data_IF_183475239424
#
_entry.id   IF_183475239424
#
_cell.length_a   1.000
_cell.length_b   1.000
_cell.length_c   1.000
_cell.angle_alpha   90.00
_cell.angle_beta   90.00
_cell.angle_gamma   90.00
#
_symmetry.space_group_name_H-M   'P 1'
#
loop_
_entity.id
_entity.type
_entity.pdbx_description
1 polymer ?
#
# COMPACT_ATOMS: atom_id res chain seq x y z
N UNK A 1 -32.37 11.96 5.96
CA UNK A 1 -31.20 12.45 5.24
C UNK A 1 -30.09 11.45 5.46
N UNK A 2 -29.62 11.11 4.24
CA UNK A 2 -28.97 9.93 4.34
C UNK A 2 -27.13 10.25 5.04
N UNK A 3 -26.81 9.73 5.53
CA UNK A 3 -25.46 10.08 5.79
C UNK A 3 -24.49 9.48 4.76
N UNK A 4 -24.23 10.10 3.61
CA UNK A 4 -23.33 9.49 2.60
C UNK A 4 -22.16 9.92 2.49
N UNK A 5 -21.37 9.41 3.68
CA UNK A 5 -20.22 9.42 4.04
C UNK A 5 -19.43 7.79 4.16
N UNK A 6 -17.92 7.75 3.71
CA UNK A 6 -17.52 6.92 3.54
C UNK A 6 -17.59 6.52 5.19
N UNK A 7 -17.61 5.31 5.80
CA UNK A 7 -17.44 5.03 7.11
C UNK A 7 -15.61 4.95 7.74
N UNK A 8 -15.46 6.10 8.90
CA UNK A 8 -14.18 6.02 9.16
C UNK A 8 -13.01 4.74 9.38
N UNK A 9 -13.56 3.52 9.27
CA UNK A 9 -12.66 2.48 9.72
C UNK A 9 -12.44 1.75 8.11
N UNK A 10 -13.24 2.13 7.20
CA UNK A 10 -13.65 1.69 5.94
C UNK A 10 -12.47 2.91 5.31
N UNK A 11 -12.28 4.11 5.60
CA UNK A 11 -11.36 5.39 5.00
C UNK A 11 -10.05 4.62 5.41
N UNK A 12 -10.24 4.40 6.88
CA UNK A 12 -8.82 4.03 7.40
C UNK A 12 -7.73 2.52 6.41
N UNK A 13 -8.94 1.72 6.54
CA UNK A 13 -8.34 0.86 5.87
C UNK A 13 -7.90 0.89 4.36
N UNK A 14 -9.08 1.73 3.61
CA UNK A 14 -8.31 1.96 2.27
C UNK A 14 -7.16 3.15 1.92
N UNK A 15 -6.97 3.99 3.26
CA UNK A 15 -5.97 4.55 3.08
C UNK A 15 -4.40 4.05 3.50
N UNK A 16 -4.81 2.76 4.34
CA UNK A 16 -3.63 2.01 4.91
C UNK A 16 -3.13 0.85 3.24
N UNK A 17 -4.54 0.63 2.58
CA UNK A 17 -3.86 -0.30 1.42
C UNK A 17 -3.12 0.78 0.36
N UNK A 18 -3.60 1.78 0.44
CA UNK A 18 -2.90 2.68 -0.75
C UNK A 18 -1.61 2.83 -0.31
N UNK A 19 -1.17 3.29 1.05
CA UNK A 19 -0.18 3.63 1.12
C UNK A 19 0.80 2.00 1.15
N UNK A 20 0.21 0.90 1.44
CA UNK A 20 1.01 -0.36 0.76
C UNK A 20 1.50 0.06 -0.56
N UNK A 21 0.77 0.03 -1.54
CA UNK A 21 0.89 -0.36 -2.83
C UNK A 21 1.63 1.25 -3.57
N UNK A 22 1.84 2.02 -2.62
CA UNK A 22 2.44 3.81 -3.40
C UNK A 22 3.50 3.62 -2.92
N UNK A 23 4.53 2.97 -4.02
CA UNK A 23 5.97 2.07 -3.94
C UNK A 23 5.98 3.46 -4.89
N UNK A 24 7.50 4.05 -4.15
CA UNK A 24 8.29 5.19 -5.38
C UNK A 24 8.99 4.46 -6.62
N UNK A 25 8.21 5.46 -7.54
CA UNK A 25 9.69 4.70 -8.93
C UNK A 25 10.97 4.25 -8.49
N UNK A 26 11.69 3.10 -8.85
CA UNK A 26 13.06 2.82 -8.75
C UNK A 26 13.41 3.92 -10.08
N UNK A 27 14.67 3.63 -9.86
CA UNK A 27 15.77 4.27 -10.62
C UNK A 27 15.72 3.43 -11.97
N UNK A 28 16.32 3.43 -13.36
CA UNK A 28 16.25 2.97 -14.54
C UNK A 28 17.31 1.67 -14.07
N UNK A 29 18.06 1.75 -13.23
CA UNK A 29 18.82 0.43 -13.01
C UNK A 29 17.98 -0.61 -13.22
N UNK A 30 18.36 -1.80 -13.67
CA UNK A 30 17.67 -2.98 -13.97
C UNK A 30 17.78 -3.92 -12.84
N UNK A 31 18.70 -3.81 -11.78
CA UNK A 31 18.50 -4.11 -10.43
C UNK A 31 17.36 -3.79 -9.54
N UNK A 32 16.99 -2.10 -9.23
CA UNK A 32 16.35 -1.09 -8.84
C UNK A 32 14.73 -1.98 -9.23
N UNK A 33 14.91 -1.93 -10.79
CA UNK A 33 13.06 -2.99 -11.29
C UNK A 33 12.44 -3.06 -10.84
N UNK A 34 13.77 -4.57 -10.82
CA UNK A 34 13.42 -6.12 -10.07
C UNK A 34 13.16 -6.11 -8.70
N UNK A 35 13.51 -4.82 -8.13
CA UNK A 35 13.39 -4.63 -6.77
C UNK A 35 11.98 -4.42 -6.28
N UNK A 36 12.02 -3.04 -7.25
CA UNK A 36 10.54 -2.67 -7.10
C UNK A 36 9.52 -3.55 -7.47
N UNK A 37 9.49 -4.12 -8.60
CA UNK A 37 8.18 -4.89 -9.13
C UNK A 37 8.11 -6.13 -8.35
N UNK A 38 9.22 -7.01 -7.35
CA UNK A 38 9.63 -7.90 -6.30
C UNK A 38 8.57 -7.12 -5.03
N UNK A 39 8.79 -6.32 -4.48
CA UNK A 39 8.33 -5.52 -3.56
C UNK A 39 6.24 -5.07 -3.98
N UNK A 40 6.32 -4.74 -5.27
CA UNK A 40 4.79 -4.38 -5.45
C UNK A 40 4.20 -5.79 -5.11
N UNK A 41 4.78 -6.65 -6.27
CA UNK A 41 3.87 -7.75 -5.93
C UNK A 41 3.63 -8.58 -4.53
N UNK A 42 4.83 -8.60 -3.54
CA UNK A 42 4.84 -8.98 -2.17
C UNK A 42 3.96 -8.15 -1.71
N UNK A 43 3.64 -6.75 -1.40
CA UNK A 43 2.82 -5.99 -0.95
C UNK A 43 1.46 -6.31 -1.45
N UNK A 44 0.86 -6.32 -2.93
CA UNK A 44 -0.28 -6.35 -3.24
C UNK A 44 -0.35 -7.88 -3.02
N UNK A 45 0.23 -8.82 -2.75
CA UNK A 45 -0.25 -10.16 -2.17
C UNK A 45 -1.17 -10.59 -1.01
N UNK A 46 0.05 -9.69 0.08
CA UNK A 46 -0.36 -9.36 1.29
C UNK A 46 -1.39 -8.35 1.75
N UNK A 47 -1.66 -7.46 1.16
CA UNK A 47 -3.22 -6.89 0.64
C UNK A 47 -4.47 -7.88 0.58
N UNK A 48 -3.84 -8.49 -0.40
CA UNK A 48 -5.16 -9.38 -1.13
C UNK A 48 -5.34 -10.36 0.20
N UNK A 49 -4.47 -11.27 1.05
CA UNK A 49 -4.79 -12.13 1.75
C UNK A 49 -5.87 -11.26 2.70
N UNK A 50 -5.28 -10.00 3.31
CA UNK A 50 -5.87 -9.00 4.44
C UNK A 50 -7.59 -9.25 4.15
N UNK A 51 -7.66 -8.93 2.62
CA UNK A 51 -8.71 -8.75 2.25
C UNK A 51 -9.85 -9.64 2.15
N UNK A 52 -9.34 -10.47 1.44
CA UNK A 52 -9.99 -11.92 1.19
C UNK A 52 -10.54 -12.60 2.68
N UNK A 53 -9.32 -12.09 3.65
CA UNK A 53 -10.12 -12.33 5.36
C UNK A 53 -10.68 -11.88 5.62
N UNK A 54 -10.74 -10.66 5.52
CA UNK A 54 -11.95 -9.68 5.73
C UNK A 54 -13.45 -9.80 4.96
N UNK A 55 -13.12 -10.19 3.90
CA UNK A 55 -14.51 -10.51 2.88
C UNK A 55 -15.10 -12.03 3.37
N UNK A 56 -14.23 -12.66 4.15
CA UNK A 56 -15.19 -14.24 4.24
C UNK A 56 -15.29 -14.17 6.04
N UNK A 57 -15.05 -13.44 7.14
CA UNK A 57 -15.58 -13.06 8.07
C UNK A 57 -15.44 -11.42 9.07
N UNK A 58 -16.69 -11.07 8.12
CA UNK A 58 -16.80 -9.91 8.67
C UNK A 58 -17.44 -9.37 9.49
N UNK A 59 -17.89 -10.10 9.95
CA UNK A 59 -19.15 -10.18 11.28
C UNK A 59 -18.73 -10.02 12.69
N UNK A 60 -17.40 -10.03 12.90
CA UNK A 60 -16.98 -9.37 14.34
C UNK A 60 -16.82 -8.08 14.49
N UNK A 61 -16.73 -7.18 15.70
CA UNK A 61 -16.75 -5.96 15.95
C UNK A 61 -15.22 -5.68 15.81
N UNK A 62 -15.32 -4.56 14.79
CA UNK A 62 -13.76 -4.09 14.73
C UNK A 62 -12.70 -4.82 13.45
N UNK A 63 -13.43 -5.60 12.68
CA UNK A 63 -12.93 -6.30 11.53
C UNK A 63 -12.34 -5.66 10.37
N UNK A 64 -12.72 -4.71 10.25
CA UNK A 64 -12.41 -3.98 9.36
C UNK A 64 -10.82 -2.88 9.80
N UNK A 65 -11.39 -2.40 11.14
CA UNK A 65 -10.02 -1.61 11.84
C UNK A 65 -8.97 -2.27 12.25
N UNK A 66 -9.05 -4.03 12.68
CA UNK A 66 -7.76 -4.75 12.77
C UNK A 66 -7.34 -5.22 11.19
N UNK A 67 -8.25 -5.20 10.27
CA UNK A 67 -7.43 -5.25 8.68
C UNK A 67 -6.65 -3.94 8.40
N UNK A 68 -7.05 -2.99 8.57
CA UNK A 68 -5.88 -1.55 8.20
C UNK A 68 -4.48 -1.82 8.96
N UNK A 69 -4.83 -2.24 10.67
CA UNK A 69 -3.64 -2.24 11.02
C UNK A 69 -2.85 -3.70 11.09
N UNK A 70 -3.37 -4.69 10.18
CA UNK A 70 -2.62 -5.94 9.53
C UNK A 70 -1.85 -5.48 8.41
N UNK A 71 -2.69 -4.87 7.56
CA UNK A 71 -2.17 -4.27 5.97
C UNK A 71 -0.64 -3.19 6.64
N UNK A 72 -0.97 -2.29 7.72
CA UNK A 72 0.15 -1.46 7.77
C UNK A 72 1.01 -2.34 8.38
N UNK A 73 1.46 -3.59 9.39
CA UNK A 73 2.01 -4.42 9.85
C UNK A 73 2.78 -5.16 8.90
N UNK A 74 2.22 -5.22 7.71
CA UNK A 74 2.72 -6.32 6.80
C UNK A 74 3.56 -5.15 5.78
N UNK A 75 3.20 -4.23 5.72
CA UNK A 75 3.90 -2.92 5.25
C UNK A 75 5.45 -2.46 5.54
N UNK A 76 5.31 -2.54 7.13
CA UNK A 76 6.55 -2.39 7.61
C UNK A 76 7.48 -3.54 7.87
N UNK A 77 7.36 -4.84 7.44
CA UNK A 77 8.29 -5.97 7.34
C UNK A 77 9.05 -5.77 5.51
N UNK A 78 8.57 -5.13 5.49
CA UNK A 78 8.83 -5.08 3.52
C UNK A 78 8.90 -4.39 3.56
N UNK A 79 10.26 -3.07 4.10
CA UNK A 79 10.60 -1.97 3.99
C UNK A 79 11.00 -1.94 1.87
N UNK A 80 11.16 -0.66 1.58
CA UNK A 80 11.73 -0.27 0.35
C UNK A 80 12.99 -0.26 0.37
N UNK A 81 13.76 -1.26 -0.34
CA UNK A 81 15.40 -1.66 -0.63
C UNK A 81 15.85 -1.51 -2.11
N UNK A 82 15.27 -0.95 -3.01
CA UNK A 82 15.86 -0.28 -3.98
C UNK A 82 15.52 1.68 -3.74
N UNK A 83 17.33 1.99 -4.83
CA UNK A 83 16.69 3.97 -5.00
C UNK A 83 15.83 3.92 -5.59
N UNK A 84 14.86 5.35 -5.20
CA UNK A 84 13.95 6.18 -5.43
C UNK A 84 14.47 7.04 -6.46
N UNK A 85 13.38 6.75 -8.12
CA UNK A 85 13.76 7.78 -8.98
C UNK A 85 13.88 9.19 -7.98
N UNK A 86 14.26 10.44 -8.75
CA UNK A 86 14.60 11.46 -8.02
C UNK A 86 14.54 12.63 -9.15
N UNK A 87 13.25 12.97 -9.93
CA UNK A 87 13.72 14.36 -10.41
C UNK A 87 14.34 15.33 -9.95
N UNK A 88 15.31 15.71 -11.16
CA UNK A 88 16.54 16.94 -10.34
C UNK A 88 15.78 18.07 -11.23
N UNK A 89 15.57 19.34 -10.88
CA UNK A 89 14.97 20.40 -11.53
C UNK A 89 16.04 20.72 -12.55
N UNK A 90 17.26 20.59 -12.66
CA UNK A 90 18.45 21.33 -12.83
C UNK A 90 17.81 21.33 -14.98
N UNK A 91 17.05 20.11 -15.68
CA UNK A 91 17.21 20.47 -17.15
C UNK A 91 16.17 21.35 -17.83
N UNK A 92 15.19 22.17 -16.65
CA UNK A 92 14.07 22.78 -17.54
C UNK A 92 14.49 23.90 -18.10
N UNK A 93 15.71 24.63 -18.13
CA UNK A 93 16.29 25.87 -18.17
C UNK A 93 17.59 25.72 -19.14
N UNK A 94 17.72 25.01 -20.49
CA UNK A 94 18.27 25.16 -21.43
C UNK A 94 18.01 25.08 -22.87
#
# INVERSE_FOLDING_TARGET
>A
MSNTGLDEAVRDLLAAVVAALDLPLPTIDAADERAHHRLLELRALDVRVVLDVLARSPHYPGAVADSAAEVRRRTEREPIDYAPFVLREEEATG
#
